data_IF_394506529964
#
_entry.id   IF_394506529964
#
_cell.length_a   1.000
_cell.length_b   1.000
_cell.length_c   1.000
_cell.angle_alpha   90.00
_cell.angle_beta   90.00
_cell.angle_gamma   90.00
#
_symmetry.space_group_name_H-M   'P 1'
#
loop_
_entity.id
_entity.type
_entity.pdbx_description
1 polymer ?
#
# COMPACT_ATOMS: atom_id res chain seq x y z
N UNK A 1 12.97 -12.17 -12.65
CA UNK A 1 11.54 -13.22 -12.27
C UNK A 1 12.07 -12.87 -10.50
N UNK A 2 10.51 -12.63 -10.48
CA UNK A 2 10.44 -12.37 -9.15
C UNK A 2 10.45 -13.28 -8.20
N UNK A 3 11.29 -13.71 -7.11
CA UNK A 3 11.15 -14.82 -6.07
C UNK A 3 9.95 -14.33 -5.46
N UNK A 4 9.23 -15.27 -4.96
CA UNK A 4 7.87 -14.98 -3.59
C UNK A 4 8.56 -15.03 -2.36
N UNK A 5 8.32 -14.27 -1.39
CA UNK A 5 8.68 -13.88 -0.30
C UNK A 5 8.07 -15.36 0.63
N UNK A 6 8.95 -15.41 0.98
CA UNK A 6 8.44 -16.89 1.92
C UNK A 6 7.27 -16.60 3.18
N UNK A 7 6.69 -17.56 3.39
CA UNK A 7 5.54 -17.13 4.68
C UNK A 7 6.27 -16.66 5.90
N UNK A 8 7.56 -17.17 6.24
CA UNK A 8 7.93 -16.81 7.47
C UNK A 8 8.70 -15.51 7.52
N UNK A 9 9.35 -14.59 6.13
CA UNK A 9 9.21 -13.40 5.99
C UNK A 9 8.18 -12.58 6.04
N UNK A 10 6.86 -12.91 5.87
CA UNK A 10 5.89 -12.36 5.79
C UNK A 10 4.95 -11.85 7.11
N UNK A 11 5.29 -13.10 8.18
CA UNK A 11 4.86 -12.59 9.25
C UNK A 11 5.77 -11.87 10.53
N UNK A 12 7.19 -12.23 10.12
CA UNK A 12 8.21 -11.31 10.78
C UNK A 12 7.67 -9.99 10.36
N UNK A 13 7.94 -9.64 8.96
CA UNK A 13 7.42 -8.11 8.10
C UNK A 13 5.58 -7.94 9.37
N UNK A 14 5.11 -8.67 9.45
CA UNK A 14 3.65 -8.06 9.94
C UNK A 14 3.67 -7.39 11.42
N UNK A 15 4.57 -8.54 12.22
CA UNK A 15 5.19 -7.98 13.31
C UNK A 15 6.11 -7.07 13.34
N UNK A 16 6.89 -6.66 12.66
CA UNK A 16 7.73 -5.81 12.45
C UNK A 16 7.26 -4.19 12.44
N UNK A 17 6.13 -4.35 11.67
CA UNK A 17 4.56 -3.37 11.24
C UNK A 17 4.42 -2.78 12.72
N UNK A 18 3.96 -3.68 13.77
CA UNK A 18 3.58 -3.57 14.65
C UNK A 18 4.01 -3.07 15.80
N UNK A 19 5.08 -3.75 15.82
CA UNK A 19 6.53 -2.91 17.03
C UNK A 19 7.15 -1.64 16.68
N UNK A 20 6.99 -1.26 15.08
CA UNK A 20 7.61 -0.12 14.96
C UNK A 20 6.50 1.08 15.28
N UNK A 21 5.02 0.57 15.10
CA UNK A 21 4.13 1.40 15.26
C UNK A 21 3.89 1.79 16.83
N UNK A 22 4.54 0.41 17.78
CA UNK A 22 4.17 0.57 19.04
C UNK A 22 5.72 1.71 19.34
N UNK A 23 6.44 1.33 19.17
CA UNK A 23 7.80 1.92 19.17
C UNK A 23 7.86 3.47 19.25
N UNK A 24 7.03 4.56 18.00
CA UNK A 24 6.83 5.97 17.60
C UNK A 24 5.26 5.44 17.49
N UNK A 25 4.67 6.14 18.60
CA UNK A 25 3.06 6.45 18.41
C UNK A 25 2.45 7.32 17.74
N UNK A 26 3.39 8.55 17.55
CA UNK A 26 3.32 10.04 16.62
C UNK A 26 3.47 9.75 15.34
N UNK A 27 4.23 8.96 14.74
CA UNK A 27 4.72 8.23 13.18
C UNK A 27 3.65 7.53 12.65
N UNK A 28 3.25 6.69 13.40
CA UNK A 28 1.90 5.55 14.03
C UNK A 28 0.76 6.42 13.62
N UNK A 29 0.22 6.94 14.12
CA UNK A 29 -0.85 8.21 14.27
C UNK A 29 -1.28 9.01 13.10
N UNK A 30 -0.10 9.77 12.80
CA UNK A 30 0.17 10.30 11.53
C UNK A 30 -0.25 9.61 10.18
N UNK A 31 0.18 8.27 10.01
CA UNK A 31 0.28 7.43 8.47
C UNK A 31 -1.51 6.53 8.44
N UNK A 32 -1.39 6.10 10.04
CA UNK A 32 -2.84 5.41 10.36
C UNK A 32 -4.21 6.56 9.70
N UNK A 33 -3.83 7.67 10.26
CA UNK A 33 -4.51 8.67 10.09
C UNK A 33 -5.12 9.53 8.78
N UNK A 34 -3.92 9.01 7.92
CA UNK A 34 -4.39 8.98 6.51
C UNK A 34 -4.97 8.04 5.36
N UNK A 35 -5.34 7.02 6.21
CA UNK A 35 -6.02 5.62 5.90
C UNK A 35 -7.53 6.39 5.93
N UNK A 36 -8.02 7.38 6.62
CA UNK A 36 -9.54 7.77 6.31
C UNK A 36 -9.56 8.73 5.55
N UNK A 37 -8.99 8.96 4.57
CA UNK A 37 -9.08 9.82 3.35
C UNK A 37 -9.30 8.60 2.13
N UNK A 38 -9.29 7.16 2.52
CA UNK A 38 -9.95 5.86 2.22
C UNK A 38 -11.17 6.13 1.95
N UNK A 39 -12.07 5.96 1.08
CA UNK A 39 -13.49 6.12 0.93
C UNK A 39 -14.12 6.04 -0.25
N UNK A 40 -15.50 5.23 -0.72
CA UNK A 40 -16.20 4.49 -1.34
C UNK A 40 -16.57 3.05 -1.34
N UNK A 41 -17.24 3.03 -1.90
CA UNK A 41 -18.35 1.66 -2.39
C UNK A 41 -17.31 0.44 -2.45
N UNK A 42 -16.31 0.61 -3.04
CA UNK A 42 -15.51 -0.42 -4.08
C UNK A 42 -13.73 0.63 -3.40
N UNK A 43 -13.19 -0.38 -3.01
CA UNK A 43 -11.88 0.06 -2.70
C UNK A 43 -10.76 -0.82 -3.03
N UNK A 44 -9.92 -0.96 -4.29
CA UNK A 44 -8.75 -1.36 -3.96
C UNK A 44 -7.81 -0.82 -3.24
N UNK A 45 -6.69 -2.08 -2.33
CA UNK A 45 -5.61 -2.19 -2.00
C UNK A 45 -4.67 -2.77 -2.83
N UNK A 46 -3.71 -1.85 -3.79
CA UNK A 46 -2.65 -2.28 -4.39
C UNK A 46 -1.22 -2.48 -3.37
N UNK A 47 -0.72 -4.05 -3.76
CA UNK A 47 0.73 -4.10 -2.73
C UNK A 47 -0.19 -4.44 -1.36
N UNK A 48 -1.12 -5.47 -0.84
CA UNK A 48 -1.78 -4.98 -0.10
C UNK A 48 -1.20 -5.59 1.17
N UNK A 49 -0.59 -6.20 0.89
CA UNK A 49 0.80 -7.45 2.51
C UNK A 49 -0.17 -7.46 3.19
N UNK A 50 0.34 -7.79 4.15
CA UNK A 50 -0.61 -8.76 5.46
C UNK A 50 -0.96 -7.49 6.43
N UNK A 51 -0.94 -6.72 6.05
CA UNK A 51 -1.69 -5.75 7.01
C UNK A 51 -3.33 -5.04 6.11
N UNK A 52 -3.29 -5.74 5.18
CA UNK A 52 -4.73 -5.60 4.70
C UNK A 52 -6.22 -5.12 5.63
N UNK A 53 -6.61 -5.52 6.63
CA UNK A 53 -7.34 -6.09 7.93
C UNK A 53 -6.77 -4.52 8.54
N UNK A 54 -6.12 -4.31 9.27
CA UNK A 54 -5.44 -3.14 9.78
C UNK A 54 -5.54 -2.07 9.46
N UNK A 55 -5.26 -1.93 8.10
CA UNK A 55 -5.65 -0.60 7.34
C UNK A 55 -6.98 -0.48 7.22
N UNK A 56 -8.04 -1.35 6.69
CA UNK A 56 -9.32 -1.37 6.48
C UNK A 56 -10.12 -0.72 8.36
N UNK A 57 -9.71 -0.89 8.88
CA UNK A 57 -10.23 -0.47 10.46
C UNK A 57 -10.23 1.14 10.40
N UNK A 58 -9.12 1.67 9.71
CA UNK A 58 -8.97 2.80 9.53
C UNK A 58 -9.51 3.53 9.03
N UNK A 59 -10.12 3.21 7.60
CA UNK A 59 -10.87 3.75 6.52
C UNK A 59 -12.16 5.06 6.74
N UNK A 60 -12.04 6.03 6.36
CA UNK A 60 -12.86 7.14 6.87
C UNK A 60 -14.47 6.61 6.89
N UNK A 61 -14.66 5.19 5.97
CA UNK A 61 -15.76 4.59 5.95
C UNK A 61 -15.61 2.83 5.38
N UNK A 62 -16.15 2.19 5.96
CA UNK A 62 -15.69 0.53 5.75
C UNK A 62 -16.71 0.80 3.91
N UNK A 63 -15.93 -0.10 2.97
CA UNK A 63 -16.07 -0.22 1.45
C UNK A 63 -17.20 -0.98 1.78
N UNK A 64 -18.03 -1.36 0.79
CA UNK A 64 -18.88 -2.49 0.30
C UNK A 64 -18.17 -3.78 -0.08
N UNK A 65 -17.19 -3.39 -0.97
CA UNK A 65 -16.18 -4.21 -1.57
C UNK A 65 -14.81 -3.85 -1.82
N UNK A 66 -14.48 -4.88 -1.04
CA UNK A 66 -12.68 -4.45 -0.57
C UNK A 66 -11.75 -5.42 -1.60
N UNK A 67 -10.73 -5.00 -2.54
CA UNK A 67 -9.73 -5.76 -2.94
C UNK A 67 -8.75 -5.88 -2.53
N UNK A 68 -7.83 -6.67 -2.38
CA UNK A 68 -6.66 -6.46 -1.69
C UNK A 68 -6.19 -7.32 -2.90
N UNK A 69 -4.57 -6.46 -3.61
CA UNK A 69 -4.19 -7.28 -4.49
C UNK A 69 -2.92 -7.27 -3.76
N UNK A 70 -1.69 -8.46 -4.72
CA UNK A 70 -0.51 -8.66 -3.90
C UNK A 70 0.04 -9.71 -4.60
N UNK A 71 1.64 -9.34 -5.34
CA UNK A 71 2.29 -10.50 -6.16
C UNK A 71 2.77 -11.70 -5.52
N UNK A 72 2.72 -11.36 -4.05
CA UNK A 72 3.54 -12.63 -2.73
C UNK A 72 1.72 -13.16 -2.37
N UNK A 73 2.08 -14.69 -2.88
CA UNK A 73 0.95 -15.56 -2.40
C UNK A 73 1.32 -15.94 -1.00
N UNK A 74 2.19 -15.68 -0.54
CA UNK A 74 2.43 -16.12 0.72
C UNK A 74 2.15 -15.22 1.69
N UNK A 75 1.40 -13.60 1.33
CA UNK A 75 0.48 -12.58 2.03
C UNK A 75 -0.13 -13.23 2.09
N UNK A 76 -1.60 -14.08 0.88
CA UNK A 76 -2.53 -14.28 1.54
C UNK A 76 -2.44 -15.85 2.13
N UNK A 77 -1.63 -16.81 2.35
CA UNK A 77 -1.49 -17.62 3.21
C UNK A 77 -1.39 -16.96 4.67
N UNK A 78 -0.61 -16.78 4.70
CA UNK A 78 -0.35 -15.83 5.75
C UNK A 78 -2.03 -15.26 6.50
N UNK A 79 -2.26 -14.17 5.39
CA UNK A 79 -3.62 -14.35 6.15
C UNK A 79 -4.69 -14.88 6.10
N UNK A 80 -4.58 -16.15 5.76
CA UNK A 80 -5.73 -16.78 5.89
C UNK A 80 -5.07 -18.06 7.13
N UNK A 81 -3.77 -18.51 7.45
CA UNK A 81 -3.43 -19.42 8.25
C UNK A 81 -2.86 -18.58 9.48
N UNK A 82 -2.31 -17.57 9.88
CA UNK A 82 -2.01 -17.11 10.72
C UNK A 82 -2.98 -17.07 11.81
N UNK A 83 -2.08 -17.61 13.13
CA UNK A 83 -2.84 -17.34 14.57
C UNK A 83 -2.48 -16.42 14.85
N UNK A 84 -1.95 -15.31 14.74
CA UNK A 84 -1.58 -13.71 15.18
C UNK A 84 -2.88 -13.22 15.83
N UNK A 85 -2.93 -13.06 17.41
CA UNK A 85 -4.25 -12.35 17.71
C UNK A 85 -4.84 -11.31 17.52
N UNK A 86 -3.93 -10.50 17.18
CA UNK A 86 -3.80 -9.27 16.79
C UNK A 86 -4.46 -9.17 15.07
N UNK A 87 -4.17 -10.11 14.29
CA UNK A 87 -4.70 -10.25 12.84
C UNK A 87 -6.07 -11.16 12.87
N UNK A 88 -6.27 -12.26 14.15
CA UNK A 88 -7.76 -12.58 14.14
C UNK A 88 -8.44 -11.18 14.49
N UNK A 89 -7.99 -10.87 15.60
CA UNK A 89 -9.15 -9.47 16.29
C UNK A 89 -9.25 -8.75 14.90
N UNK A 90 -8.71 -8.35 13.88
CA UNK A 90 -8.57 -7.30 13.21
C UNK A 90 -9.57 -8.11 12.00
N UNK A 91 -9.33 -9.19 11.75
CA UNK A 91 -10.41 -10.08 11.00
C UNK A 91 -11.72 -10.34 11.41
N UNK A 92 -12.01 -10.14 12.69
CA UNK A 92 -13.70 -10.44 13.60
C UNK A 92 -14.40 -8.84 13.29
N UNK A 93 -13.51 -8.01 13.37
CA UNK A 93 -13.68 -6.88 13.58
C UNK A 93 -14.41 -6.33 12.24
N UNK A 94 -13.58 -6.75 11.09
CA UNK A 94 -13.50 -6.27 10.01
C UNK A 94 -15.18 -7.45 9.03
N UNK A 95 -15.17 -8.03 9.57
CA UNK A 95 -16.07 -9.18 9.52
C UNK A 95 -17.71 -8.54 9.77
N UNK A 96 -17.27 -7.83 10.66
CA UNK A 96 -18.78 -7.13 11.65
C UNK A 96 -19.34 -5.80 10.50
N UNK A 97 -18.60 -5.39 10.13
CA UNK A 97 -18.77 -4.08 9.01
C UNK A 97 -18.93 -4.86 8.31
N UNK A 98 -19.54 -5.98 7.46
CA UNK A 98 -19.98 -6.56 6.13
C UNK A 98 -19.16 -5.93 5.45
N UNK A 99 -18.35 -5.66 5.17
CA UNK A 99 -17.43 -6.12 3.67
C UNK A 99 -16.84 -7.04 2.92
N UNK A 100 -17.52 -7.31 1.68
CA UNK A 100 -16.69 -8.22 0.66
C UNK A 100 -15.77 -7.78 0.33
N UNK A 101 -14.66 -8.80 0.85
CA UNK A 101 -13.55 -8.98 0.64
C UNK A 101 -13.09 -10.06 0.00
N UNK A 102 -12.03 -9.50 -1.65
CA UNK A 102 -11.58 -10.35 -2.79
C UNK A 102 -9.82 -10.08 -2.40
N UNK A 103 -9.39 -11.52 -2.26
CA UNK A 103 -7.75 -11.48 -2.55
C UNK A 103 -7.51 -11.74 -3.98
N UNK A 104 -6.46 -11.13 -4.86
CA UNK A 104 -6.09 -11.49 -5.62
C UNK A 104 -4.68 -11.93 -5.50
N UNK A 105 -3.74 -12.96 -5.94
CA UNK A 105 -2.64 -12.80 -5.48
C UNK A 105 -1.97 -12.65 -7.27
N UNK A 106 -1.24 -12.04 -8.11
CA UNK A 106 -0.99 -11.82 -8.92
C UNK A 106 -0.20 -10.35 -9.46
N UNK A 107 0.20 -10.49 -10.50
CA UNK A 107 0.77 -9.07 -10.92
C UNK A 107 -0.09 -8.19 -11.33
N UNK A 108 0.01 -7.17 -10.91
CA UNK A 108 -1.26 -6.19 -11.02
C UNK A 108 -1.49 -5.56 -12.96
N UNK A 109 -0.27 -5.85 -13.62
CA UNK A 109 -0.08 -6.04 -14.77
C UNK A 109 -1.12 -6.88 -15.81
N UNK A 110 -0.91 -8.04 -14.87
CA UNK A 110 -1.74 -9.56 -15.63
C UNK A 110 -3.50 -9.44 -14.65
N UNK A 111 -3.52 -8.24 -14.18
CA UNK A 111 -5.25 -8.05 -13.92
C UNK A 111 -5.82 -6.92 -14.26
N UNK A 112 -5.14 -6.41 -15.46
CA UNK A 112 -5.53 -4.92 -15.91
C UNK A 112 -6.88 -4.88 -16.47
N UNK A 113 -7.75 -6.36 -17.05
CA UNK A 113 -8.75 -6.38 -17.87
C UNK A 113 -9.93 -6.44 -16.32
N UNK A 114 -9.65 -7.06 -15.37
CA UNK A 114 -10.83 -7.45 -13.95
C UNK A 114 -10.33 -6.26 -12.90
N UNK A 115 -9.58 -5.42 -13.50
CA UNK A 115 -9.56 -4.11 -12.61
C UNK A 115 -10.44 -3.07 -12.64
N UNK A 116 -10.96 -2.97 -14.11
CA UNK A 116 -10.98 -1.62 -15.47
C UNK A 116 -12.38 -1.23 -14.70
N UNK A 117 -12.86 0.35 -14.09
CA UNK A 117 -13.32 0.55 -14.17
C UNK A 117 -14.62 0.46 -12.90
N UNK A 118 -13.92 0.19 -11.96
CA UNK A 118 -14.38 -0.87 -11.00
C UNK A 118 -14.63 -0.03 -9.45
N UNK A 119 -13.36 0.89 -9.47
CA UNK A 119 -13.11 1.47 -7.22
C UNK A 119 -13.57 3.04 -7.87
N UNK A 120 -13.75 3.37 -6.64
CA UNK A 120 -13.92 4.72 -6.14
C UNK A 120 -12.58 5.07 -5.86
N UNK A 121 -11.83 4.44 -4.98
CA UNK A 121 -10.38 4.41 -4.45
C UNK A 121 -9.91 3.24 -4.84
N UNK A 122 -8.92 3.94 -5.08
CA UNK A 122 -7.28 2.55 -5.12
C UNK A 122 -6.51 3.25 -3.57
N UNK A 123 -5.88 2.65 -3.15
CA UNK A 123 -5.12 2.90 -1.88
C UNK A 123 -3.99 1.70 -2.56
N UNK A 124 -2.41 2.57 -2.01
CA UNK A 124 -1.02 2.07 -1.96
C UNK A 124 -0.02 2.35 -0.91
N UNK A 125 0.52 1.79 -0.38
CA UNK A 125 1.47 1.60 1.08
C UNK A 125 2.32 1.38 0.85
N UNK A 126 3.38 1.79 0.65
CA UNK A 126 4.75 1.68 0.33
C UNK A 126 5.23 1.21 -1.31
N UNK A 127 3.82 1.36 -1.81
CA UNK A 127 3.65 0.49 -2.98
C UNK A 127 4.37 1.09 -4.21
N UNK A 128 4.42 2.34 -4.32
CA UNK A 128 4.42 3.13 -5.61
C UNK A 128 6.04 3.35 -5.77
N UNK A 129 6.96 3.32 -4.55
CA UNK A 129 8.39 3.59 -4.26
C UNK A 129 9.16 2.58 -4.73
N UNK A 130 8.02 1.55 -5.49
CA UNK A 130 9.02 0.20 -6.03
C UNK A 130 9.48 0.27 -7.23
N UNK A 131 8.17 1.79 -8.09
CA UNK A 131 8.47 1.37 -9.32
C UNK A 131 9.12 2.81 -9.94
N UNK A 132 9.69 2.57 -11.74
CA UNK A 132 10.48 3.79 -11.79
C UNK A 132 10.49 3.72 -13.58
N UNK A 133 10.58 4.85 -14.62
CA UNK A 133 10.42 4.52 -15.63
C UNK A 133 9.37 4.44 -16.43
N UNK A 134 9.18 3.42 -17.41
CA UNK A 134 8.33 2.94 -17.96
C UNK A 134 7.34 2.10 -17.45
N UNK A 135 7.86 1.15 -16.41
CA UNK A 135 7.09 0.54 -15.72
C UNK A 135 6.23 1.06 -14.27
N UNK A 136 6.60 2.67 -14.44
CA UNK A 136 5.80 3.20 -13.40
C UNK A 136 4.73 3.85 -14.32
N UNK A 137 5.13 4.47 -15.20
CA UNK A 137 3.95 5.07 -16.40
C UNK A 137 2.86 3.94 -16.65
N UNK A 138 3.50 2.91 -16.63
CA UNK A 138 2.33 1.68 -17.11
C UNK A 138 1.69 1.18 -16.00
N UNK A 139 2.11 1.72 -14.75
CA UNK A 139 1.16 1.33 -13.56
C UNK A 139 0.21 2.26 -13.45
N UNK A 140 0.77 3.74 -13.68
CA UNK A 140 -0.22 4.78 -13.55
C UNK A 140 -1.49 4.48 -14.57
N UNK A 141 -0.92 3.87 -15.55
CA UNK A 141 -2.38 3.94 -16.74
C UNK A 141 -3.21 2.87 -16.13
N UNK A 142 -2.48 1.46 -15.69
CA UNK A 142 -3.44 0.40 -14.91
C UNK A 142 -4.60 1.32 -13.38
N UNK A 143 -3.51 1.94 -13.20
CA UNK A 143 -4.65 2.39 -11.65
C UNK A 143 -6.01 3.72 -12.65
N UNK A 144 -5.44 4.60 -13.45
CA UNK A 144 -6.30 5.33 -13.97
C UNK A 144 -7.15 4.58 -14.80
N UNK A 145 -7.06 3.77 -15.59
CA UNK A 145 -8.19 2.54 -15.94
C UNK A 145 -9.15 2.01 -14.82
N UNK A 146 -8.44 1.46 -13.98
CA UNK A 146 -8.91 0.50 -12.75
C UNK A 146 -9.74 1.54 -11.86
N UNK A 147 -9.68 2.87 -11.63
CA UNK A 147 -10.72 4.05 -11.37
C UNK A 147 -11.70 4.45 -12.27
N UNK A 148 -12.90 4.61 -11.32
CA UNK A 148 -13.86 5.12 -12.12
C UNK A 148 -13.37 6.79 -12.04
N UNK A 149 -14.45 7.40 -12.70
CA UNK A 149 -14.61 8.92 -13.55
C UNK A 149 -14.63 9.82 -11.61
N UNK A 150 -13.71 10.63 -11.58
CA UNK A 150 -13.18 11.52 -9.97
C UNK A 150 -13.06 10.22 -8.97
N UNK A 151 -12.62 8.96 -9.23
CA UNK A 151 -11.90 8.29 -8.32
C UNK A 151 -10.88 8.48 -7.83
N UNK A 152 -10.27 8.21 -6.50
CA UNK A 152 -9.32 8.81 -5.11
C UNK A 152 -8.17 7.59 -5.60
N UNK A 153 -7.05 8.62 -5.28
CA UNK A 153 -6.06 7.88 -5.89
C UNK A 153 -5.48 8.35 -3.99
N UNK A 154 -4.92 6.98 -3.51
CA UNK A 154 -4.45 7.50 -1.84
C UNK A 154 -3.10 6.95 -1.76
N UNK A 155 -1.96 7.66 -1.50
CA UNK A 155 -0.90 7.15 -1.93
C UNK A 155 -0.20 7.54 -0.74
N UNK A 156 0.40 6.23 0.17
CA UNK A 156 1.61 6.73 1.08
C UNK A 156 2.65 5.92 1.10
N UNK A 157 3.88 6.41 1.24
CA UNK A 157 5.27 6.76 0.82
C UNK A 157 6.39 7.18 2.17
N UNK A 158 7.17 5.77 2.27
CA UNK A 158 8.02 6.42 3.00
C UNK A 158 9.45 6.61 2.12
N UNK A 159 9.89 7.47 2.66
CA UNK A 159 11.41 8.36 1.87
C UNK A 159 12.43 8.30 2.61
N UNK A 160 14.06 8.38 2.08
CA UNK A 160 15.04 7.92 3.02
C UNK A 160 15.49 7.52 2.60
N UNK A 161 17.51 7.85 2.80
CA UNK A 161 18.19 6.84 2.16
C UNK A 161 18.96 5.64 3.54
N UNK A 162 17.94 5.31 4.61
CA UNK A 162 18.44 4.51 5.60
C UNK A 162 17.68 3.06 5.65
N UNK A 163 17.82 2.67 4.58
CA UNK A 163 18.35 1.13 4.71
C UNK A 163 19.98 0.35 5.09
N UNK A 164 19.34 -0.62 5.69
CA UNK A 164 21.40 -1.33 5.35
C UNK A 164 21.19 -2.20 4.18
N UNK A 165 22.63 -2.00 3.78
CA UNK A 165 22.63 -2.83 2.56
C UNK A 165 22.00 -4.29 2.57
N UNK A 166 22.00 -4.78 3.88
CA UNK A 166 20.92 -5.80 3.97
C UNK A 166 19.44 -5.65 4.16
N UNK A 167 18.95 -4.99 4.24
CA UNK A 167 17.55 -4.50 4.16
C UNK A 167 16.98 -4.46 2.43
N UNK A 168 17.93 -3.44 2.03
CA UNK A 168 18.27 -3.12 0.78
C UNK A 168 18.26 -4.46 -0.32
N UNK A 169 18.97 -5.45 -0.14
CA UNK A 169 19.28 -6.59 -0.35
C UNK A 169 18.08 -7.64 -0.11
N UNK A 170 17.44 -7.29 0.92
CA UNK A 170 16.71 -8.65 1.44
C UNK A 170 15.14 -8.18 0.11
N UNK A 171 14.85 -6.35 0.01
CA UNK A 171 13.92 -6.10 -0.43
C UNK A 171 14.35 -5.86 -1.83
N UNK A 172 15.74 -6.24 -2.54
CA UNK A 172 15.67 -6.64 -3.87
C UNK A 172 15.55 -7.89 -4.40
N UNK A 173 15.38 -8.60 -3.32
CA UNK A 173 15.41 -10.24 -3.76
C UNK A 173 13.91 -10.35 -3.74
N UNK A 174 12.94 -9.97 -2.95
CA UNK A 174 11.51 -10.63 -2.65
C UNK A 174 10.50 -10.25 -3.43
N UNK A 175 11.33 -8.62 -3.69
CA UNK A 175 9.85 -7.22 -4.13
C UNK A 175 10.25 -6.33 -5.55
N UNK A 176 11.08 -6.08 -5.11
CA UNK A 176 11.73 -4.87 -6.12
C UNK A 176 13.05 -4.77 -7.03
N UNK A 177 12.68 -4.60 -8.07
CA UNK A 177 13.78 -4.67 -9.00
C UNK A 177 14.49 -3.31 -9.18
N UNK A 178 14.35 -2.06 -7.86
CA UNK A 178 14.86 -1.01 -8.30
C UNK A 178 15.68 -0.52 -6.81
N UNK A 179 17.28 -0.51 -6.98
CA UNK A 179 17.88 -0.10 -6.27
C UNK A 179 17.41 1.44 -5.38
N UNK A 180 16.98 2.23 -6.21
CA UNK A 180 16.89 4.11 -6.51
C UNK A 180 15.41 4.07 -6.29
N UNK A 181 14.96 4.76 -4.75
CA UNK A 181 13.53 4.95 -4.59
C UNK A 181 13.16 6.51 -5.50
N UNK A 182 12.17 6.66 -5.99
CA UNK A 182 11.92 8.02 -7.25
C UNK A 182 11.40 9.07 -5.66
N UNK A 183 12.03 10.24 -5.95
CA UNK A 183 12.20 11.33 -4.58
C UNK A 183 10.49 11.47 -4.51
N UNK A 184 10.08 12.34 -3.51
CA UNK A 184 8.60 12.54 -3.32
C UNK A 184 8.36 13.32 -4.53
N UNK A 185 8.85 14.29 -5.42
CA UNK A 185 8.34 14.55 -6.23
C UNK A 185 8.17 14.11 -7.52
N UNK A 186 8.98 13.59 -7.80
CA UNK A 186 8.88 12.60 -9.11
C UNK A 186 7.98 11.62 -8.91
N UNK A 187 7.22 11.47 -7.88
CA UNK A 187 6.08 10.72 -7.73
C UNK A 187 4.71 11.20 -7.91
N UNK A 188 4.93 12.81 -7.12
CA UNK A 188 3.74 13.57 -7.95
C UNK A 188 3.94 13.90 -8.83
N UNK A 189 4.55 14.23 -9.48
CA UNK A 189 4.75 14.98 -11.06
C UNK A 189 4.51 13.39 -12.21
N UNK A 190 4.94 12.47 -11.81
CA UNK A 190 4.75 11.57 -12.38
C UNK A 190 3.19 10.97 -12.62
N UNK A 191 2.27 11.03 -11.30
CA UNK A 191 0.78 10.86 -11.28
C UNK A 191 -0.09 11.73 -11.60
N UNK A 192 0.85 12.76 -11.96
CA UNK A 192 -0.46 14.37 -12.35
C UNK A 192 0.36 14.25 -14.11
N UNK A 193 1.10 14.06 -14.61
CA UNK A 193 1.16 13.44 -16.04
C UNK A 193 0.42 12.34 -16.68
N UNK A 194 0.12 11.41 -15.53
CA UNK A 194 -0.71 10.59 -15.96
C UNK A 194 -2.80 10.43 -15.87
N UNK A 195 -2.55 12.23 -15.45
CA UNK A 195 -4.23 12.33 -15.74
C UNK A 195 -4.56 12.14 -14.21
N UNK A 196 -4.15 12.71 -13.23
CA UNK A 196 -5.04 13.12 -11.92
C UNK A 196 -4.38 14.46 -11.64
N UNK A 197 -5.29 15.21 -10.77
CA UNK A 197 -4.95 16.00 -10.32
C UNK A 197 -4.76 16.50 -8.48
N UNK A 198 -3.79 16.69 -8.12
CA UNK A 198 -3.70 16.50 -6.63
C UNK A 198 -4.40 17.59 -5.92
N UNK A 199 -5.01 16.50 -4.80
CA UNK A 199 -6.19 17.45 -4.11
C UNK A 199 -5.24 17.83 -2.90
N UNK A 200 -4.21 16.78 -1.76
CA UNK A 200 -4.33 16.83 -0.87
C UNK A 200 -2.69 16.22 -0.58
N UNK A 201 -1.40 17.22 -0.15
CA UNK A 201 -0.29 16.18 -0.06
C UNK A 201 -0.38 16.90 1.74
N UNK A 202 0.41 15.97 2.75
CA UNK A 202 1.34 16.40 3.76
C UNK A 202 2.64 15.43 3.83
N UNK A 203 3.24 15.98 4.58
CA UNK A 203 4.50 15.50 4.90
C UNK A 203 5.13 15.57 6.08
N UNK A 204 5.45 14.36 6.49
CA UNK A 204 6.09 14.42 8.05
C UNK A 204 7.25 13.69 8.18
N UNK A 205 8.34 14.66 8.31
CA UNK A 205 9.43 14.36 8.77
C UNK A 205 10.12 13.21 9.88
N UNK A 206 10.73 12.35 9.78
CA UNK A 206 10.75 11.51 10.88
C UNK A 206 12.12 11.52 11.69
N UNK A 207 12.60 11.13 12.23
CA UNK A 207 13.81 11.06 13.03
C UNK A 207 14.26 9.40 12.75
N UNK A 208 15.20 9.64 11.53
CA UNK A 208 15.94 8.25 10.91
C UNK A 208 16.49 7.10 11.79
N UNK A 209 16.96 7.67 12.66
CA UNK A 209 17.66 6.89 13.90
C UNK A 209 16.91 6.26 14.33
N UNK A 210 15.31 6.02 14.87
CA UNK A 210 14.24 5.71 14.58
C UNK A 210 13.64 4.60 13.96
N UNK A 211 13.42 4.99 12.76
CA UNK A 211 12.66 4.22 12.06
C UNK A 211 12.97 3.59 10.45
N UNK A 212 14.48 4.56 10.26
CA UNK A 212 15.41 4.36 8.66
C UNK A 212 14.68 4.99 7.71
N UNK A 213 13.59 5.50 7.91
CA UNK A 213 13.02 6.82 7.05
C UNK A 213 13.30 8.55 8.02
N UNK A 214 13.58 9.25 6.36
CA UNK A 214 13.55 10.47 6.91
C UNK A 214 12.07 11.67 6.75
N UNK A 215 11.50 10.70 5.89
CA UNK A 215 10.15 11.34 6.10
C UNK A 215 8.87 10.06 5.05
N UNK A 216 7.60 10.27 6.16
CA UNK A 216 6.29 10.01 5.18
C UNK A 216 5.30 10.82 4.22
N UNK A 217 4.88 10.53 3.23
CA UNK A 217 4.74 11.40 2.43
C UNK A 217 3.00 11.08 2.66
N UNK A 218 1.76 11.49 2.26
CA UNK A 218 0.45 11.22 1.71
C UNK A 218 0.11 11.87 0.97
N UNK A 219 -0.34 11.83 0.00
CA UNK A 219 -0.68 12.14 -1.31
C UNK A 219 -2.52 11.61 -1.54
N UNK A 220 -3.45 12.44 -1.45
CA UNK A 220 -4.25 12.24 -2.04
C UNK A 220 -4.60 12.88 -3.75
N UNK A 221 -4.86 12.09 -4.54
CA UNK A 221 -5.12 12.31 -5.95
C UNK A 221 -6.75 12.26 -6.27
N UNK A 222 -7.20 13.04 -7.66
CA UNK A 222 -8.45 12.64 -8.12
C UNK A 222 -7.55 12.52 -9.37
N UNK A 223 -8.66 11.51 -10.40
CA UNK A 223 -8.79 11.29 -11.70
C UNK A 223 -9.61 12.17 -12.32
N UNK A 224 -8.85 13.28 -13.14
CA UNK A 224 -9.28 14.07 -13.90
C UNK A 224 -10.49 13.67 -15.48
#
# INVERSE_FOLDING_TARGET
>A
MHTEAPYDYINDYYSLVHRKNAEDPKVAEFWLSKLARVRGDSVLNIGCGPTLYDYMLRFGRPPRDYVGLDINKSTFEFLRRSKDPRLLDAKARVRELGTHIELIGADVFDCEARLEGRFDCILGVGFFATFHGPRFERLLGVIARALRPAGLLVKLTWHGPHRTAEETRKKLEYAYDNPEEPSADELVTGIESAGFSLVEQEILECDSSSYGWDAIQSCVFRKV
#
